data_IF_845399323751
#
_entry.id   IF_845399323751
#
_cell.length_a   1.000
_cell.length_b   1.000
_cell.length_c   1.000
_cell.angle_alpha   90.00
_cell.angle_beta   90.00
_cell.angle_gamma   90.00
#
_symmetry.space_group_name_H-M   'P 1'
#
loop_
_entity.id
_entity.type
_entity.pdbx_description
1 polymer ?
#
# COMPACT_ATOMS: atom_id res chain seq x y z
N UNK A 1 -2.52 -15.67 0.03
CA UNK A 1 -1.51 -16.77 0.46
C UNK A 1 -1.42 -17.32 -1.23
N UNK A 2 -0.23 -17.56 -1.27
CA UNK A 2 0.08 -18.85 -2.39
C UNK A 2 1.11 -19.72 -2.53
N UNK A 3 0.97 -20.60 -2.92
CA UNK A 3 2.21 -21.55 -3.09
C UNK A 3 2.06 -22.53 -4.34
N UNK A 4 3.80 -22.93 -4.71
CA UNK A 4 4.23 -23.45 -5.47
C UNK A 4 3.76 -25.33 -6.22
N UNK A 5 3.05 -25.65 -6.80
CA UNK A 5 2.88 -26.99 -7.33
C UNK A 5 4.54 -27.27 -8.61
N UNK A 6 5.34 -28.26 -8.41
CA UNK A 6 6.95 -28.69 -8.91
C UNK A 6 6.09 -29.11 -10.06
N UNK A 7 5.10 -28.10 -11.18
CA UNK A 7 5.00 -28.66 -12.40
C UNK A 7 4.94 -27.87 -13.39
N UNK A 8 5.00 -28.20 -14.79
CA UNK A 8 4.80 -27.31 -15.65
C UNK A 8 4.05 -26.32 -15.72
N UNK A 9 3.41 -24.83 -15.95
CA UNK A 9 2.33 -24.36 -16.07
C UNK A 9 1.40 -24.45 -17.57
N UNK A 10 0.31 -24.82 -17.71
CA UNK A 10 -0.11 -24.99 -18.92
C UNK A 10 -1.61 -23.96 -19.37
N UNK A 11 -1.60 -23.04 -20.12
CA UNK A 11 -2.79 -22.06 -20.34
C UNK A 11 -4.46 -22.89 -19.12
N UNK A 12 -4.68 -24.04 -19.69
CA UNK A 12 -6.06 -24.28 -19.36
C UNK A 12 -6.05 -24.01 -17.94
N UNK A 13 -4.96 -23.74 -17.06
CA UNK A 13 -4.97 -23.21 -15.58
C UNK A 13 -5.78 -21.84 -15.89
N UNK A 14 -5.39 -21.23 -16.74
CA UNK A 14 -6.46 -19.88 -16.83
C UNK A 14 -7.82 -19.60 -17.19
N UNK A 15 -7.96 -20.98 -17.86
CA UNK A 15 -9.79 -21.03 -17.59
C UNK A 15 -10.44 -21.69 -16.70
N UNK A 16 -11.01 -21.18 -15.87
CA UNK A 16 -12.23 -21.80 -14.86
C UNK A 16 -13.25 -23.09 -15.19
N UNK A 17 -13.10 -22.95 -16.32
CA UNK A 17 -13.99 -24.12 -17.29
C UNK A 17 -13.37 -25.48 -17.97
N UNK A 18 -12.04 -25.18 -17.47
CA UNK A 18 -11.12 -26.12 -18.63
C UNK A 18 -11.15 -27.21 -17.18
N UNK A 19 -10.95 -28.61 -17.94
CA UNK A 19 -10.98 -29.82 -17.28
C UNK A 19 -9.79 -30.02 -15.92
N UNK A 20 -8.53 -29.49 -16.32
CA UNK A 20 -7.40 -29.23 -15.73
C UNK A 20 -8.04 -28.17 -14.40
N UNK A 21 -8.22 -27.15 -14.66
CA UNK A 21 -8.50 -26.00 -13.45
C UNK A 21 -9.65 -26.86 -12.41
N UNK A 22 -10.98 -27.61 -12.60
CA UNK A 22 -11.80 -28.09 -12.22
C UNK A 22 -11.07 -29.30 -11.52
N UNK A 23 -10.11 -29.58 -12.06
CA UNK A 23 -9.85 -31.25 -10.94
C UNK A 23 -8.82 -30.64 -10.13
N UNK A 24 -8.16 -29.04 -10.71
CA UNK A 24 -6.94 -29.03 -9.43
C UNK A 24 -7.68 -28.43 -8.42
N UNK A 25 -8.84 -27.26 -8.18
CA UNK A 25 -9.84 -26.31 -7.92
C UNK A 25 -10.46 -27.44 -7.07
N UNK A 26 -11.28 -28.51 -7.38
CA UNK A 26 -11.45 -29.59 -6.33
C UNK A 26 -11.08 -30.38 -6.23
N UNK A 27 -9.22 -30.79 -5.96
CA UNK A 27 -8.84 -31.31 -5.63
C UNK A 27 -7.82 -30.73 -4.37
N UNK A 28 -7.55 -29.26 -4.31
CA UNK A 28 -6.94 -28.79 -4.13
C UNK A 28 -7.73 -27.64 -2.40
N UNK A 29 -8.67 -27.22 -2.72
CA UNK A 29 -9.36 -26.09 -2.37
C UNK A 29 -10.18 -27.16 -1.03
N UNK A 30 -10.86 -27.93 -1.04
CA UNK A 30 -10.86 -29.07 0.48
C UNK A 30 -10.17 -28.87 1.17
N UNK A 31 -8.62 -29.29 0.88
CA UNK A 31 -7.38 -29.45 1.83
C UNK A 31 -6.91 -27.97 1.92
N UNK A 32 -7.18 -26.83 1.41
CA UNK A 32 -6.99 -25.74 2.25
C UNK A 32 -7.99 -25.41 3.17
N UNK A 33 -9.32 -25.53 2.65
CA UNK A 33 -10.50 -25.52 3.76
C UNK A 33 -10.12 -26.14 5.23
N UNK A 34 -9.97 -27.48 5.12
CA UNK A 34 -9.76 -28.51 6.42
C UNK A 34 -8.62 -27.90 6.65
N UNK A 35 -7.28 -27.77 6.10
CA UNK A 35 -6.44 -27.21 7.18
C UNK A 35 -5.93 -25.70 8.03
N UNK A 36 -6.84 -25.04 7.23
CA UNK A 36 -7.21 -23.43 7.22
C UNK A 36 -8.02 -24.03 8.79
N UNK A 37 -9.26 -24.33 8.75
CA UNK A 37 -10.28 -25.02 10.07
C UNK A 37 -9.42 -24.89 11.03
N UNK A 38 -8.98 -26.07 10.80
CA UNK A 38 -8.36 -27.31 11.93
C UNK A 38 -7.26 -26.33 12.87
N UNK A 39 -5.81 -25.44 11.91
CA UNK A 39 -5.16 -24.89 12.78
C UNK A 39 -5.68 -23.83 13.23
N UNK A 40 -6.18 -22.76 12.71
CA UNK A 40 -6.63 -21.27 12.71
C UNK A 40 -7.75 -20.88 13.84
N UNK A 41 -7.80 -20.70 14.79
CA UNK A 41 -8.45 -19.77 15.44
C UNK A 41 -9.22 -19.03 15.15
N UNK A 42 -10.88 -18.79 15.06
CA UNK A 42 -11.67 -17.98 14.45
C UNK A 42 -11.71 -17.64 12.75
N UNK A 43 -10.70 -18.88 12.36
CA UNK A 43 -10.82 -19.17 11.07
C UNK A 43 -12.68 -18.62 9.91
N UNK A 44 -12.50 -18.53 9.26
CA UNK A 44 -14.37 -17.90 8.54
C UNK A 44 -14.30 -18.73 6.99
N UNK A 45 -13.39 -18.71 6.14
CA UNK A 45 -13.19 -19.36 4.61
C UNK A 45 -11.77 -19.67 4.59
N UNK A 46 -11.66 -20.20 3.29
CA UNK A 46 -10.54 -20.30 2.66
C UNK A 46 -11.07 -20.56 0.96
N UNK A 47 -10.28 -20.05 -0.10
CA UNK A 47 -10.85 -20.26 -1.41
C UNK A 47 -9.97 -19.95 -2.03
N UNK A 48 -9.63 -21.22 -3.17
CA UNK A 48 -8.82 -21.11 -4.21
C UNK A 48 -8.93 -19.79 -5.37
N UNK A 49 -8.43 -19.16 -5.60
CA UNK A 49 -8.75 -17.69 -6.29
C UNK A 49 -8.48 -17.66 -7.75
N UNK A 50 -6.92 -18.17 -8.40
CA UNK A 50 -6.22 -18.48 -9.70
C UNK A 50 -5.24 -19.24 -9.71
N UNK A 51 -4.60 -19.84 -10.87
CA UNK A 51 -3.20 -20.15 -10.63
C UNK A 51 -2.42 -19.17 -11.61
N UNK A 52 -1.28 -18.98 -11.87
CA UNK A 52 -0.25 -18.24 -12.18
C UNK A 52 1.34 -18.61 -12.60
N UNK A 53 1.67 -18.18 -13.90
CA UNK A 53 2.91 -18.96 -14.22
C UNK A 53 4.20 -18.34 -13.48
N UNK A 54 5.31 -19.82 -13.96
CA UNK A 54 6.15 -19.63 -12.55
C UNK A 54 6.75 -21.03 -11.75
N UNK A 55 6.10 -21.93 -12.80
CA UNK A 55 5.76 -23.37 -12.30
C UNK A 55 4.26 -23.14 -11.67
N UNK A 56 3.09 -24.26 -11.56
CA UNK A 56 2.16 -24.05 -11.41
C UNK A 56 2.00 -23.24 -9.31
N UNK A 57 1.45 -21.54 -9.87
CA UNK A 57 1.30 -21.08 -8.51
C UNK A 57 -0.21 -21.15 -8.00
N UNK A 58 -0.35 -21.93 -7.16
CA UNK A 58 -2.08 -21.72 -6.50
C UNK A 58 -1.79 -20.66 -5.74
N UNK A 59 -3.05 -19.73 -5.75
CA UNK A 59 -3.31 -18.50 -4.86
C UNK A 59 -4.48 -18.74 -4.36
N UNK A 60 -4.28 -18.11 -3.22
CA UNK A 60 -5.91 -18.38 -2.30
C UNK A 60 -5.65 -17.73 -0.89
N UNK A 61 -6.88 -17.03 -0.88
CA UNK A 61 -7.14 -16.34 0.22
C UNK A 61 -8.28 -17.01 1.24
N UNK A 62 -7.49 -16.65 2.46
CA UNK A 62 -7.88 -16.98 3.86
C UNK A 62 -7.93 -15.66 4.94
N UNK A 63 -9.60 -15.96 4.94
CA UNK A 63 -10.29 -15.23 6.23
C UNK A 63 -10.69 -15.81 7.30
N UNK A 64 -9.95 -14.99 8.48
CA UNK A 64 -10.51 -14.67 9.69
C UNK A 64 -9.83 -13.94 10.66
N UNK A 65 -10.67 -13.86 12.24
CA UNK A 65 -10.60 -13.09 12.78
C UNK A 65 -9.08 -12.66 13.44
N UNK A 66 -8.59 -13.72 13.86
CA UNK A 66 -7.10 -13.14 14.06
C UNK A 66 -5.81 -14.39 13.00
N UNK A 67 -4.85 -13.89 13.15
CA UNK A 67 -3.80 -14.25 12.03
C UNK A 67 -2.15 -14.33 12.88
N UNK A 68 -2.25 -15.76 13.29
CA UNK A 68 -1.18 -15.82 13.86
C UNK A 68 -0.40 -16.88 13.39
N UNK A 69 0.92 -16.52 12.95
CA UNK A 69 2.16 -16.61 12.03
C UNK A 69 2.63 -18.51 12.63
N UNK A 70 2.39 -19.13 13.65
CA UNK A 70 2.50 -20.25 14.19
C UNK A 70 1.72 -20.87 13.55
N UNK A 71 0.08 -20.66 13.53
CA UNK A 71 -1.22 -21.02 13.05
C UNK A 71 -0.93 -21.32 11.87
N UNK A 72 -0.80 -20.32 11.22
CA UNK A 72 -0.52 -20.73 9.57
C UNK A 72 0.25 -21.45 9.33
N UNK A 73 1.63 -21.15 9.76
CA UNK A 73 2.94 -22.54 9.57
C UNK A 73 2.48 -23.56 9.58
N UNK A 74 2.01 -23.94 10.43
CA UNK A 74 1.17 -25.65 10.70
C UNK A 74 0.39 -25.94 9.74
N UNK A 75 -0.66 -25.06 9.39
CA UNK A 75 -1.73 -24.92 8.19
C UNK A 75 -1.07 -25.44 6.83
N UNK A 76 -0.37 -24.31 6.86
CA UNK A 76 1.27 -24.65 5.48
C UNK A 76 1.50 -26.00 5.14
N UNK A 77 2.20 -26.17 6.61
CA UNK A 77 2.70 -27.62 6.70
C UNK A 77 1.62 -29.07 6.47
N UNK A 78 0.60 -28.64 6.68
CA UNK A 78 -0.36 -29.54 6.72
C UNK A 78 -1.40 -29.73 5.54
N UNK A 79 -1.52 -28.66 4.43
CA UNK A 79 -1.87 -28.84 3.62
C UNK A 79 -0.50 -29.10 2.28
N UNK A 80 0.90 -29.13 2.28
CA UNK A 80 1.60 -29.60 1.42
C UNK A 80 2.14 -30.71 1.49
N UNK A 81 0.99 -31.68 3.27
CA UNK A 81 1.39 -32.77 3.68
C UNK A 81 -0.02 -34.00 2.91
N UNK A 82 -1.05 -33.23 3.31
CA UNK A 82 -2.51 -33.85 2.84
C UNK A 82 -2.65 -33.37 1.30
N UNK A 83 -1.78 -33.09 0.92
CA UNK A 83 -2.10 -32.72 -1.00
C UNK A 83 -1.76 -34.10 -1.48
N UNK A 84 -2.32 -35.12 -2.44
CA UNK A 84 -1.84 -36.31 -3.30
C UNK A 84 -0.01 -35.67 -3.58
N UNK A 85 0.76 -37.22 -3.69
CA UNK A 85 1.91 -36.76 -4.28
C UNK A 85 2.26 -36.38 -5.44
N UNK A 86 1.18 -36.57 -6.35
CA UNK A 86 1.33 -35.77 -7.78
C UNK A 86 1.57 -34.07 -7.88
N UNK A 87 1.18 -33.86 -6.85
CA UNK A 87 0.88 -31.58 -6.70
C UNK A 87 2.33 -31.41 -6.26
N UNK A 88 3.44 -32.35 -6.29
CA UNK A 88 4.64 -32.20 -5.40
C UNK A 88 4.91 -30.88 -4.88
N UNK A 89 3.94 -30.33 -3.69
CA UNK A 89 4.00 -28.95 -3.32
C UNK A 89 5.16 -28.49 -2.56
N UNK A 90 5.61 -27.24 -3.20
CA UNK A 90 7.26 -26.74 -2.44
C UNK A 90 6.68 -26.00 -1.26
N UNK A 91 6.84 -26.75 0.07
CA UNK A 91 6.94 -26.68 1.29
C UNK A 91 7.34 -25.24 1.69
N UNK A 92 8.83 -24.86 1.36
CA UNK A 92 8.85 -23.64 1.38
C UNK A 92 8.61 -22.70 0.28
N UNK A 93 8.09 -22.47 -0.35
CA UNK A 93 7.14 -21.43 -1.25
C UNK A 93 5.83 -20.88 -0.70
N UNK A 94 5.52 -20.80 0.64
CA UNK A 94 4.32 -20.43 0.85
C UNK A 94 4.45 -19.17 1.11
N UNK A 95 3.78 -17.97 0.66
CA UNK A 95 4.11 -16.55 1.13
C UNK A 95 2.31 -15.82 1.65
N UNK A 96 2.52 -15.46 2.77
CA UNK A 96 1.54 -15.38 3.93
C UNK A 96 1.74 -13.46 3.38
N UNK A 97 0.46 -13.04 2.94
CA UNK A 97 0.13 -11.65 2.44
C UNK A 97 -1.22 -11.02 3.22
N UNK A 98 -0.95 -10.38 4.24
CA UNK A 98 -2.17 -9.64 4.98
C UNK A 98 -2.25 -8.43 4.01
N UNK A 99 -3.66 -8.46 3.79
CA UNK A 99 -3.64 -7.50 2.83
C UNK A 99 -4.90 -5.99 3.84
N UNK A 100 -3.95 -5.32 4.53
CA UNK A 100 -5.00 -4.46 5.06
C UNK A 100 -6.26 -3.62 4.51
N UNK A 101 -7.04 -3.37 4.92
CA UNK A 101 -8.43 -2.69 4.94
C UNK A 101 -8.62 -1.12 5.10
N UNK A 102 -7.24 -1.31 5.69
CA UNK A 102 -6.85 0.71 5.61
C UNK A 102 -6.20 1.12 4.49
N UNK A 103 -6.80 2.06 4.09
CA UNK A 103 -6.02 3.08 3.21
C UNK A 103 -4.54 3.27 4.15
N UNK A 104 -3.43 3.92 2.95
CA UNK A 104 -2.02 4.53 3.19
C UNK A 104 -2.67 6.20 3.84
N UNK A 105 -1.71 5.84 5.28
CA UNK A 105 -1.83 7.17 5.82
C UNK A 105 -0.89 8.13 4.86
N UNK A 106 -0.93 9.51 5.27
CA UNK A 106 -0.07 10.60 4.34
C UNK A 106 -0.33 11.58 5.21
N UNK A 107 0.54 12.90 5.11
CA UNK A 107 0.65 13.75 5.28
C UNK A 107 1.68 14.98 4.51
N UNK A 108 0.86 16.04 4.05
CA UNK A 108 -0.20 17.01 4.58
C UNK A 108 -1.12 16.32 3.90
N UNK A 109 -2.79 16.52 4.39
CA UNK A 109 -3.69 15.96 3.23
C UNK A 109 -4.34 16.50 2.25
N UNK A 110 -3.30 17.48 2.14
CA UNK A 110 -3.51 17.82 0.72
C UNK A 110 -2.45 18.36 0.20
N UNK A 111 -1.77 17.81 -0.73
CA UNK A 111 -0.44 17.85 -1.21
C UNK A 111 -0.50 18.37 -2.58
N UNK A 112 0.69 19.87 -2.22
CA UNK A 112 0.91 20.57 -3.58
C UNK A 112 2.21 20.15 -4.31
N UNK A 113 2.23 20.63 -5.16
CA UNK A 113 3.87 20.55 -6.19
C UNK A 113 4.69 21.56 -5.78
N UNK A 114 5.65 20.89 -5.69
CA UNK A 114 7.31 21.76 -4.76
C UNK A 114 7.07 21.60 -3.54
N UNK A 115 5.88 20.92 -2.62
CA UNK A 115 5.89 20.84 -1.34
C UNK A 115 6.90 19.47 -0.84
N UNK A 116 6.49 18.98 0.35
CA UNK A 116 7.04 17.78 0.76
C UNK A 116 5.97 16.79 1.45
N UNK A 117 5.53 15.73 0.91
CA UNK A 117 4.87 14.32 1.34
C UNK A 117 5.59 13.46 2.83
N UNK A 118 4.59 12.72 3.47
CA UNK A 118 5.18 11.88 4.14
C UNK A 118 4.10 10.84 4.05
N UNK A 119 4.47 9.68 3.76
CA UNK A 119 3.61 8.35 3.72
C UNK A 119 4.18 7.69 4.74
N UNK A 120 2.66 7.28 5.41
CA UNK A 120 3.14 6.22 6.62
C UNK A 120 2.18 4.88 6.69
N UNK A 121 2.95 3.96 7.17
CA UNK A 121 2.93 2.50 6.63
C UNK A 121 2.36 1.51 8.07
N UNK A 122 1.42 0.63 8.31
CA UNK A 122 1.16 0.57 9.48
C UNK A 122 0.64 1.29 10.33
N UNK A 123 0.55 0.94 11.86
CA UNK A 123 0.89 -0.62 11.96
C UNK A 123 0.16 -1.12 12.20
N UNK A 124 0.22 -2.80 11.61
CA UNK A 124 -0.73 -3.86 11.60
C UNK A 124 -1.81 -4.13 13.07
N UNK A 125 -2.81 -4.63 12.35
CA UNK A 125 -3.71 -4.12 13.72
C UNK A 125 -3.58 -5.11 14.50
N UNK A 126 -3.66 -5.24 16.18
CA UNK A 126 -3.43 -6.19 17.28
C UNK A 126 -3.23 -7.50 16.79
N UNK A 127 -4.91 -8.07 16.12
CA UNK A 127 -5.28 -9.38 15.73
C UNK A 127 -4.21 -10.10 14.61
N UNK A 128 -3.03 -9.63 14.31
CA UNK A 128 -2.24 -9.61 12.87
C UNK A 128 -1.02 -9.65 13.71
N UNK A 129 -0.23 -10.58 14.41
CA UNK A 129 1.36 -11.27 15.08
C UNK A 129 2.50 -11.36 14.36
N UNK A 130 2.47 -10.04 13.34
CA UNK A 130 3.42 -10.14 12.32
C UNK A 130 5.05 -10.31 12.58
N UNK A 131 5.29 -10.42 14.38
CA UNK A 131 6.81 -10.04 14.73
C UNK A 131 7.70 -8.90 13.94
N UNK A 132 9.05 -9.46 13.90
CA UNK A 132 10.28 -8.80 13.61
C UNK A 132 10.05 -8.15 12.40
N UNK A 133 9.90 -7.22 11.78
CA UNK A 133 10.15 -6.24 10.02
C UNK A 133 11.82 -6.67 9.71
N UNK A 134 12.07 -7.21 9.05
CA UNK A 134 13.42 -7.31 8.41
C UNK A 134 13.38 -6.27 6.90
N UNK A 135 12.05 -6.33 6.54
CA UNK A 135 12.25 -5.24 5.10
C UNK A 135 11.22 -4.82 4.96
N UNK A 136 11.23 -3.81 4.40
CA UNK A 136 10.40 -2.61 3.80
C UNK A 136 10.21 -2.42 2.90
N UNK A 137 9.03 -3.19 1.49
CA UNK A 137 9.17 -2.25 0.36
C UNK A 137 8.02 -1.17 0.11
N UNK A 138 8.62 -0.27 -0.58
CA UNK A 138 7.76 0.61 -1.52
C UNK A 138 7.31 0.79 -2.82
N UNK A 139 6.41 1.27 -3.50
CA UNK A 139 6.08 1.11 -4.66
C UNK A 139 5.13 2.13 -5.35
N UNK A 140 5.65 2.77 -6.28
CA UNK A 140 4.39 3.41 -6.99
C UNK A 140 4.08 3.29 -8.19
N UNK A 141 2.89 2.97 -8.57
CA UNK A 141 1.86 2.18 -9.67
C UNK A 141 2.74 1.28 -9.93
N UNK A 142 3.38 0.07 -8.96
CA UNK A 142 3.89 -0.84 -9.56
C UNK A 142 5.35 -1.08 -9.34
N UNK A 143 5.81 0.37 -9.87
CA UNK A 143 7.52 0.58 -9.67
C UNK A 143 8.06 0.56 -8.14
N UNK A 144 9.28 0.06 -8.06
CA UNK A 144 9.74 0.25 -6.58
C UNK A 144 10.50 1.63 -6.41
N UNK A 145 10.06 2.08 -5.29
CA UNK A 145 10.72 3.36 -4.90
C UNK A 145 12.08 2.81 -4.24
N UNK A 146 13.42 3.41 -4.28
CA UNK A 146 14.33 3.18 -3.79
C UNK A 146 14.64 4.69 -3.66
N UNK A 147 15.36 4.70 -2.04
CA UNK A 147 15.75 5.94 -1.02
C UNK A 147 17.12 6.61 -1.44
N UNK A 148 16.56 7.38 -2.43
CA UNK A 148 17.13 7.68 -3.07
C UNK A 148 16.65 9.24 -3.78
N UNK A 149 17.49 10.04 -3.90
CA UNK A 149 17.20 11.50 -4.79
C UNK A 149 16.32 12.37 -3.56
N UNK A 150 15.14 12.67 -4.58
CA UNK A 150 13.51 13.19 -3.21
C UNK A 150 13.12 11.83 -2.65
N UNK A 151 13.40 10.76 -2.40
CA UNK A 151 12.46 9.80 -1.68
C UNK A 151 13.40 9.56 -0.67
N UNK A 152 13.38 9.23 0.46
CA UNK A 152 14.08 8.72 1.70
C UNK A 152 12.72 7.77 2.75
N UNK A 153 13.42 6.54 2.66
CA UNK A 153 12.43 5.45 3.11
C UNK A 153 13.16 5.66 4.81
N UNK A 154 11.89 5.84 5.94
CA UNK A 154 12.54 5.95 6.88
C UNK A 154 12.18 4.31 7.73
N UNK A 155 13.14 3.74 8.48
CA UNK A 155 12.86 2.32 9.00
C UNK A 155 13.30 2.63 10.18
N UNK A 156 13.53 3.73 11.36
CA UNK A 156 13.53 3.68 12.21
C UNK A 156 12.23 3.19 13.80
N UNK A 157 11.12 3.50 13.17
CA UNK A 157 9.90 3.01 13.84
C UNK A 157 9.54 1.69 13.56
N UNK A 158 9.88 0.73 12.91
CA UNK A 158 10.10 -0.64 13.26
C UNK A 158 10.14 -1.47 14.02
N UNK A 159 10.07 -1.04 15.21
CA UNK A 159 9.69 -1.68 16.38
C UNK A 159 8.56 -1.16 16.72
N UNK A 160 7.68 -0.21 16.39
CA UNK A 160 6.44 -0.07 16.71
C UNK A 160 5.37 -0.68 15.51
N UNK A 161 6.38 -1.51 14.71
CA UNK A 161 5.42 -1.82 13.24
C UNK A 161 5.26 -1.05 11.91
N UNK A 162 5.73 0.21 12.19
CA UNK A 162 5.88 1.44 11.33
C UNK A 162 7.10 1.65 10.17
N UNK A 163 6.38 2.40 9.26
CA UNK A 163 7.79 2.63 7.93
C UNK A 163 7.18 4.07 7.22
N UNK A 164 8.13 4.78 6.96
CA UNK A 164 7.27 6.02 6.43
C UNK A 164 8.63 6.07 5.24
N UNK A 165 7.81 6.67 4.31
CA UNK A 165 8.43 7.30 3.10
C UNK A 165 8.27 8.67 3.08
N UNK A 166 9.21 9.50 2.91
CA UNK A 166 9.23 10.91 2.79
C UNK A 166 9.76 11.05 1.41
N UNK A 167 9.08 12.37 0.96
CA UNK A 167 9.04 12.66 -0.42
C UNK A 167 9.61 14.15 -0.31
N UNK A 168 10.86 15.02 -0.61
CA UNK A 168 11.25 15.97 -0.87
C UNK A 168 10.60 16.66 -2.73
N UNK A 169 10.13 17.78 -2.11
CA UNK A 169 9.82 18.79 -3.47
C UNK A 169 9.22 17.68 -4.99
N UNK A 170 7.66 17.49 -4.26
CA UNK A 170 6.49 16.78 -4.57
C UNK A 170 6.17 17.26 -6.30
N UNK A 171 6.35 16.11 -7.29
CA UNK A 171 6.29 16.83 -8.82
C UNK A 171 4.69 16.19 -9.34
N UNK A 172 4.10 16.64 -10.38
CA UNK A 172 3.14 15.68 -11.05
C UNK A 172 3.17 14.46 -11.16
N UNK A 173 4.14 13.37 -11.23
CA UNK A 173 4.78 12.52 -11.53
C UNK A 173 4.92 11.70 -10.65
N UNK A 174 4.66 12.64 -9.39
CA UNK A 174 4.64 11.97 -7.76
C UNK A 174 3.29 11.44 -7.28
N UNK A 175 1.85 11.68 -8.40
CA UNK A 175 0.63 11.29 -7.95
C UNK A 175 0.40 9.72 -8.64
N UNK A 176 -0.48 9.02 -8.03
CA UNK A 176 -0.47 7.98 -8.32
C UNK A 176 -0.97 6.78 -7.49
N UNK A 177 -0.87 5.52 -7.07
CA UNK A 177 -1.19 4.39 -6.66
C UNK A 177 0.19 4.22 -5.52
N UNK A 178 0.51 4.43 -4.04
CA UNK A 178 1.27 3.69 -3.40
C UNK A 178 0.65 2.57 -3.07
N UNK A 179 1.84 1.71 -3.03
CA UNK A 179 1.83 0.29 -2.02
C UNK A 179 3.13 -0.03 -0.97
N UNK A 180 3.13 -0.40 -0.26
CA UNK A 180 4.21 -0.19 0.91
C UNK A 180 3.86 -1.97 1.40
N UNK A 181 5.13 -2.80 1.66
CA UNK A 181 5.00 -4.16 2.30
C UNK A 181 5.89 -4.18 3.43
N UNK A 182 5.44 -4.05 4.76
CA UNK A 182 6.44 -4.65 5.45
C UNK A 182 6.41 -6.45 5.32
N UNK A 183 8.13 -6.65 5.76
CA UNK A 183 8.04 -7.95 5.64
C UNK A 183 8.37 -8.62 6.88
N UNK A 184 8.04 -9.30 7.75
CA UNK A 184 8.79 -10.16 8.42
C UNK A 184 9.05 -11.69 8.06
N UNK A 185 9.44 -12.77 9.25
CA UNK A 185 10.02 -14.06 8.57
C UNK A 185 8.58 -14.73 7.93
N UNK A 186 7.14 -14.23 8.03
CA UNK A 186 6.28 -15.06 8.11
C UNK A 186 4.97 -14.48 7.50
N UNK A 187 5.04 -12.82 7.78
CA UNK A 187 3.85 -12.55 7.58
C UNK A 187 3.98 -11.25 6.52
N UNK A 188 3.60 -10.90 5.81
CA UNK A 188 3.94 -10.06 4.81
C UNK A 188 2.29 -8.63 5.16
N UNK A 189 3.11 -7.78 5.79
CA UNK A 189 1.57 -6.71 6.15
C UNK A 189 2.29 -5.49 4.50
N UNK A 190 0.56 -6.00 4.14
CA UNK A 190 0.51 -5.10 2.95
C UNK A 190 -0.56 -3.75 2.98
N UNK A 191 -0.21 -2.42 2.41
CA UNK A 191 -0.82 -1.63 2.58
C UNK A 191 -1.02 -0.43 1.03
N UNK A 192 -1.98 -0.10 0.60
CA UNK A 192 -2.16 0.58 0.07
C UNK A 192 -2.91 1.81 -0.41
N UNK A 193 -2.62 2.65 -0.71
CA UNK A 193 -3.46 4.51 -0.68
C UNK A 193 -2.88 5.28 -2.33
N UNK A 194 -4.06 5.68 -2.94
CA UNK A 194 -4.17 6.65 -3.79
C UNK A 194 -3.73 8.06 -3.22
N UNK A 195 -2.81 8.77 -4.11
CA UNK A 195 -2.29 9.82 -4.07
C UNK A 195 -2.52 11.03 -4.73
N UNK A 196 -2.90 12.00 -4.64
CA UNK A 196 -3.77 12.92 -5.42
C UNK A 196 -2.30 14.43 -4.94
N UNK A 197 -2.14 14.70 -6.45
CA UNK A 197 -0.94 16.04 -5.98
C UNK A 197 -1.95 17.41 -7.13
N UNK A 198 -2.19 18.61 -6.57
CA UNK A 198 -1.92 19.88 -6.59
C UNK A 198 -1.26 20.56 -7.17
N UNK A 199 -1.42 21.33 -7.91
CA UNK A 199 -0.69 22.54 -8.34
C UNK A 199 -0.46 23.71 -7.41
N UNK A 200 0.78 23.73 -6.70
CA UNK A 200 0.93 25.12 -6.23
C UNK A 200 0.04 26.52 -6.09
N UNK A 201 0.00 27.35 -5.45
CA UNK A 201 -0.45 28.37 -5.56
C UNK A 201 0.30 29.35 -6.48
N UNK A 202 0.52 29.80 -7.31
CA UNK A 202 1.21 31.04 -8.37
C UNK A 202 0.71 32.51 -7.37
N UNK A 203 1.03 33.24 -6.46
CA UNK A 203 0.95 34.18 -6.11
C UNK A 203 1.80 35.50 -6.25
N UNK A 204 1.17 35.90 -6.81
CA UNK A 204 1.62 37.56 -7.76
C UNK A 204 1.44 38.92 -7.10
N UNK A 205 2.26 39.76 -6.53
CA UNK A 205 2.14 40.80 -5.82
C UNK A 205 3.46 41.40 -6.33
N UNK A 206 3.04 42.57 -5.92
CA UNK A 206 3.95 43.83 -6.82
C UNK A 206 4.89 44.50 -5.29
N UNK A 207 5.70 43.78 -4.77
CA UNK A 207 6.33 43.64 -3.62
C UNK A 207 6.68 45.16 -3.21
N UNK A 208 7.45 46.00 -3.85
CA UNK A 208 7.29 47.52 -3.76
C UNK A 208 6.29 48.56 -4.26
N UNK A 209 6.25 49.58 -3.58
CA UNK A 209 5.26 50.80 -3.74
C UNK A 209 5.98 51.73 -3.24
N UNK A 210 6.57 52.43 -4.24
CA UNK A 210 6.91 53.76 -4.05
C UNK A 210 5.76 55.10 -4.77
N UNK A 211 5.62 55.41 -2.96
CA UNK A 211 4.56 56.93 -3.40
C UNK A 211 5.10 57.69 -2.05
N UNK A 212 4.09 58.48 -2.62
CA UNK A 212 4.52 59.92 -1.39
C UNK A 212 4.06 59.04 -0.48
N UNK A 213 4.59 59.68 1.29
CA UNK A 213 3.63 59.35 2.09
C UNK A 213 2.97 60.47 2.42
N UNK A 214 1.60 60.66 2.56
CA UNK A 214 1.01 61.62 2.71
C UNK A 214 -0.58 60.95 3.86
N UNK A 215 -0.64 61.75 4.84
CA UNK A 215 -1.41 62.04 5.57
C UNK A 215 -2.40 61.51 5.61
N UNK A 216 -3.57 60.62 5.73
CA UNK A 216 -4.74 59.86 5.23
C UNK A 216 -4.45 59.35 4.05
N UNK A 217 -3.49 58.93 3.56
CA UNK A 217 -3.84 58.57 1.92
C UNK A 217 -3.30 56.68 1.88
N UNK A 218 -4.65 56.02 1.59
CA UNK A 218 -4.69 54.97 1.74
C UNK A 218 -4.34 54.10 0.41
N UNK A 219 -3.36 53.32 0.34
CA UNK A 219 -2.76 52.54 -0.58
C UNK A 219 -3.03 51.32 -0.65
N UNK A 220 -3.91 50.55 -1.83
CA UNK A 220 -4.76 49.04 -1.50
C UNK A 220 -2.92 48.51 -2.63
N UNK A 221 -3.22 47.40 -1.62
CA UNK A 221 -1.81 46.28 -1.86
C UNK A 221 -2.78 45.38 -2.74
N UNK A 222 -2.47 45.17 -4.02
CA UNK A 222 -2.81 44.05 -4.90
C UNK A 222 -1.84 43.14 -5.08
N UNK A 223 -2.79 41.68 -5.17
CA UNK A 223 -2.37 40.65 -5.03
C UNK A 223 -2.72 39.69 -6.09
N UNK A 224 -2.81 38.63 -6.90
CA UNK A 224 -3.55 37.82 -7.92
C UNK A 224 -2.90 36.50 -7.38
N UNK A 225 -3.81 35.70 -7.57
CA UNK A 225 -3.71 33.99 -7.67
C UNK A 225 -4.65 33.56 -8.58
N UNK A 226 -4.13 32.48 -9.29
CA UNK A 226 -5.31 31.61 -10.50
C UNK A 226 -6.07 30.70 -9.17
N UNK A 227 -7.59 30.92 -10.71
CA UNK A 227 -8.64 30.11 -10.20
C UNK A 227 -8.48 28.75 -9.86
N UNK A 228 -8.68 28.35 -9.00
CA UNK A 228 -10.02 28.18 -7.87
C UNK A 228 -9.45 29.06 -6.56
N UNK A 229 -8.16 29.01 -6.31
CA UNK A 229 -7.67 29.38 -4.85
C UNK A 229 -7.88 30.82 -4.33
N UNK A 230 -8.25 31.14 -3.58
CA UNK A 230 -8.80 32.73 -3.23
C UNK A 230 -7.53 33.20 -2.19
N UNK A 231 -7.03 33.68 -2.20
CA UNK A 231 -6.38 35.35 -1.63
C UNK A 231 -6.76 35.29 -0.16
N UNK A 232 -6.34 34.75 1.38
CA UNK A 232 -6.46 35.37 2.36
C UNK A 232 -5.45 36.49 2.86
N UNK A 233 -5.82 37.39 3.33
CA UNK A 233 -4.72 38.17 3.84
C UNK A 233 -4.44 37.79 5.30
N UNK A 234 -3.52 37.78 6.10
CA UNK A 234 -3.12 37.42 7.58
C UNK A 234 -2.49 38.71 8.05
N UNK A 235 -3.08 39.52 9.19
CA UNK A 235 -3.35 41.07 9.44
C UNK A 235 -3.57 42.20 8.86
N UNK A 236 -3.70 42.91 10.10
CA UNK A 236 -4.70 44.48 9.27
C UNK A 236 -5.29 44.79 8.23
N UNK A 237 -6.75 44.97 8.64
CA UNK A 237 -8.11 44.75 7.66
C UNK A 237 -7.82 45.91 6.25
N UNK A 238 -7.48 45.02 5.19
CA UNK A 238 -7.01 45.11 3.84
C UNK A 238 -8.40 44.68 3.28
N UNK A 239 -9.26 45.27 2.78
CA UNK A 239 -10.20 45.08 1.86
C UNK A 239 -10.01 44.37 0.27
N UNK A 240 -10.13 43.07 -0.05
CA UNK A 240 -9.93 42.38 -1.06
C UNK A 240 -10.12 42.98 -2.07
N UNK A 241 -9.28 43.55 -2.88
CA UNK A 241 -9.85 43.93 -4.54
C UNK A 241 -9.62 42.63 -5.70
N UNK A 242 -10.46 42.60 -5.93
CA UNK A 242 -10.72 41.23 -7.09
C UNK A 242 -10.19 42.04 -8.19
N UNK A 243 -9.47 41.39 -9.66
CA UNK A 243 -9.03 40.89 -10.74
C UNK A 243 -9.87 39.97 -11.25
#
# INVERSE_FOLDING_TARGET
MSFRINEDFTSDLLNENSVKYKKYKGDIEPVIQDQYRKNMLGFISAALTRFSPGSVIANFDVRTTAADPNTISKANAGLATSLPDVYKVDNSSFNIIYNSNTVLSYKPTTIYSGGTMTLECGPPPDSVKMGTIKKVEWKRNGKVITSTGRFTIDTHDLASQKAKLDIRTVIADDKGKYECTLKSDEIYFYQTGQIDIKEAPIIQMKTEINTLCEVEKIHPLECCVQTPYKLMWKGVELTPSKC
#
